data_IF_067808138785
#
_entry.id   IF_067808138785
#
_cell.length_a   1.000
_cell.length_b   1.000
_cell.length_c   1.000
_cell.angle_alpha   90.00
_cell.angle_beta   90.00
_cell.angle_gamma   90.00
#
_symmetry.space_group_name_H-M   'P 1'
#
loop_
_entity.id
_entity.type
_entity.pdbx_description
1 polymer ?
#
# COMPACT_ATOMS: atom_id res chain seq x y z
N UNK A 1 32.51 79.37 -39.35
CA UNK A 1 32.95 77.30 -38.37
C UNK A 1 31.53 76.69 -37.93
N UNK A 2 30.85 75.99 -38.33
CA UNK A 2 30.08 75.25 -38.11
C UNK A 2 30.31 73.71 -37.20
N UNK A 3 29.68 73.77 -35.67
CA UNK A 3 29.66 72.67 -35.22
C UNK A 3 29.48 71.65 -35.76
N UNK A 4 29.93 70.41 -36.18
CA UNK A 4 29.54 68.66 -36.92
C UNK A 4 28.42 68.56 -35.96
N UNK A 5 27.55 67.35 -36.21
CA UNK A 5 26.22 67.30 -35.45
C UNK A 5 27.43 65.60 -34.92
N UNK A 6 26.92 65.06 -33.55
CA UNK A 6 27.99 64.45 -32.68
C UNK A 6 26.53 62.91 -33.13
N UNK A 7 26.84 62.03 -33.46
CA UNK A 7 25.55 60.92 -33.94
C UNK A 7 26.03 60.18 -32.24
N UNK A 8 24.60 60.10 -31.93
CA UNK A 8 24.69 58.80 -30.51
C UNK A 8 24.22 57.28 -31.21
N UNK A 9 25.12 56.33 -30.66
CA UNK A 9 25.11 55.29 -31.60
C UNK A 9 23.64 54.46 -30.09
N UNK A 10 22.67 54.37 -31.37
CA UNK A 10 21.73 53.37 -30.95
C UNK A 10 22.15 51.92 -29.91
N UNK A 11 21.75 51.60 -28.74
CA UNK A 11 22.00 50.31 -27.69
C UNK A 11 21.00 49.81 -28.72
N UNK A 12 21.70 48.61 -29.14
CA UNK A 12 21.09 47.45 -30.04
C UNK A 12 19.95 46.57 -28.76
N UNK A 13 18.83 46.36 -28.77
CA UNK A 13 18.30 45.61 -27.98
C UNK A 13 18.86 44.54 -28.15
N UNK A 14 18.73 43.28 -26.85
CA UNK A 14 19.50 42.16 -27.64
C UNK A 14 18.22 41.20 -27.59
N UNK A 15 17.67 40.89 -29.02
CA UNK A 15 16.75 40.04 -29.38
C UNK A 15 16.86 38.51 -28.80
N UNK A 16 16.13 38.81 -27.21
CA UNK A 16 15.88 36.88 -26.93
C UNK A 16 15.15 36.30 -27.68
N UNK A 17 16.47 35.51 -28.74
CA UNK A 17 15.91 34.19 -29.04
C UNK A 17 15.77 32.90 -28.03
N UNK A 18 14.36 33.06 -27.68
CA UNK A 18 14.12 32.03 -26.82
C UNK A 18 13.64 31.02 -27.97
N UNK A 19 14.61 29.87 -27.89
CA UNK A 19 15.03 29.35 -29.35
C UNK A 19 13.94 27.94 -28.40
N UNK A 20 13.12 27.84 -29.98
CA UNK A 20 12.32 26.31 -29.97
C UNK A 20 12.88 25.19 -29.11
N UNK A 21 14.00 25.18 -28.77
CA UNK A 21 14.93 23.78 -28.54
C UNK A 21 14.62 23.83 -27.05
N UNK A 22 14.79 24.94 -26.61
CA UNK A 22 14.43 25.32 -24.89
C UNK A 22 13.06 25.12 -24.96
N UNK A 23 12.18 25.45 -25.50
CA UNK A 23 10.60 24.92 -24.99
C UNK A 23 10.38 23.99 -25.72
N UNK A 24 10.66 23.16 -26.05
CA UNK A 24 10.54 21.46 -26.71
C UNK A 24 11.12 20.81 -25.72
N UNK A 25 12.51 21.16 -25.51
CA UNK A 25 13.09 20.51 -23.88
C UNK A 25 12.59 20.45 -22.67
N UNK A 26 11.74 21.98 -22.16
CA UNK A 26 10.54 22.20 -21.09
C UNK A 26 9.55 21.14 -21.62
N UNK A 27 8.65 21.14 -22.66
CA UNK A 27 7.70 20.56 -22.80
C UNK A 27 7.84 18.78 -22.66
N UNK A 28 9.07 18.17 -23.12
CA UNK A 28 9.38 16.80 -22.82
C UNK A 28 9.95 16.86 -21.25
N UNK A 29 10.42 18.06 -20.70
CA UNK A 29 10.59 17.59 -18.91
C UNK A 29 9.15 17.78 -18.41
N UNK A 30 7.91 17.98 -18.43
CA UNK A 30 6.68 17.95 -18.32
C UNK A 30 6.07 16.47 -18.28
N UNK A 31 6.52 15.91 -18.84
CA UNK A 31 6.01 14.11 -18.84
C UNK A 31 6.66 13.38 -18.49
N UNK A 32 7.63 13.41 -17.14
CA UNK A 32 8.58 12.56 -16.69
C UNK A 32 8.63 12.25 -14.96
N UNK A 33 7.37 12.79 -14.75
CA UNK A 33 7.15 12.57 -13.08
C UNK A 33 6.06 12.10 -12.59
N UNK A 34 6.28 10.58 -13.41
CA UNK A 34 5.05 9.79 -12.51
C UNK A 34 5.84 8.64 -11.61
N UNK A 35 5.30 8.71 -10.49
CA UNK A 35 5.89 8.55 -9.29
C UNK A 35 4.89 7.83 -7.83
N UNK A 36 5.39 6.22 -8.21
CA UNK A 36 4.83 5.88 -6.84
C UNK A 36 5.03 4.40 -6.59
N UNK A 37 5.02 3.92 -5.42
CA UNK A 37 5.03 2.09 -5.01
C UNK A 37 3.89 1.81 -5.90
N UNK A 38 4.56 0.68 -5.87
CA UNK A 38 3.85 -0.29 -6.45
C UNK A 38 3.98 -1.87 -5.79
N UNK A 39 2.95 -2.64 -5.23
CA UNK A 39 3.45 -4.11 -4.79
C UNK A 39 3.30 -5.00 -6.16
N UNK A 40 4.25 -5.65 -6.55
CA UNK A 40 4.48 -6.79 -7.17
C UNK A 40 4.41 -7.94 -6.89
N UNK A 41 4.29 -8.17 -5.41
CA UNK A 41 3.76 -9.93 -4.69
C UNK A 41 3.51 -9.50 -3.67
N UNK A 42 2.01 -9.62 -3.59
CA UNK A 42 1.04 -10.94 -3.85
C UNK A 42 0.69 -9.64 -5.69
N UNK A 43 0.35 -10.19 -6.28
CA UNK A 43 -0.26 -9.12 -7.39
C UNK A 43 -1.27 -7.68 -7.80
N UNK A 44 -1.17 -6.94 -7.67
CA UNK A 44 -1.26 -5.73 -7.49
C UNK A 44 -2.59 -5.79 -8.08
N UNK A 45 -3.85 -4.82 -7.55
CA UNK A 45 -5.19 -4.45 -8.47
C UNK A 45 -4.74 -3.67 -9.44
N UNK A 46 -4.21 -2.98 -10.11
CA UNK A 46 -3.49 -2.36 -11.12
C UNK A 46 -2.10 -1.67 -10.44
N UNK A 47 -0.94 -1.22 -11.94
CA UNK A 47 -0.03 -1.16 -12.09
C UNK A 47 0.36 0.51 -12.66
N UNK A 48 -1.09 1.18 -13.11
CA UNK A 48 -1.06 2.42 -13.49
C UNK A 48 -0.33 3.77 -11.96
N UNK A 49 0.81 3.74 -12.05
CA UNK A 49 1.12 4.80 -11.17
C UNK A 49 0.27 6.09 -11.01
N UNK A 50 -0.53 6.58 -12.19
CA UNK A 50 -1.09 7.96 -11.71
C UNK A 50 -2.26 7.83 -11.33
N UNK A 51 -3.11 6.80 -10.34
CA UNK A 51 -3.82 6.02 -10.09
C UNK A 51 -3.86 6.02 -8.20
N UNK A 52 -2.39 5.91 -8.17
CA UNK A 52 -1.92 5.38 -6.50
C UNK A 52 -2.13 6.55 -5.72
N UNK A 53 -2.14 7.43 -5.77
CA UNK A 53 -2.34 8.78 -4.50
C UNK A 53 -3.54 9.03 -4.01
N UNK A 54 -4.62 8.12 -4.25
CA UNK A 54 -5.89 8.20 -3.58
C UNK A 54 -5.82 6.80 -1.92
N UNK A 55 -6.37 7.35 -0.95
CA UNK A 55 -6.14 6.23 -0.38
C UNK A 55 -7.95 5.73 -0.53
N UNK A 56 -7.77 4.47 -0.11
CA UNK A 56 -6.78 3.48 0.76
C UNK A 56 -5.87 2.64 -0.70
N UNK A 57 -6.09 2.88 -1.60
CA UNK A 57 -6.01 1.97 -2.48
C UNK A 57 -5.47 2.51 -3.92
N UNK A 58 -5.48 3.66 -3.98
CA UNK A 58 -5.63 4.14 -5.67
C UNK A 58 -7.34 4.84 -5.55
N UNK A 59 -7.07 5.67 -6.90
CA UNK A 59 -8.27 5.96 -7.34
C UNK A 59 -9.20 4.90 -8.74
N UNK A 60 -10.44 5.04 -9.00
CA UNK A 60 -10.94 4.69 -10.20
C UNK A 60 -11.23 2.87 -9.96
N UNK A 61 -12.28 2.40 -10.84
CA UNK A 61 -13.05 1.45 -10.52
C UNK A 61 -11.93 -0.12 -10.35
N UNK A 62 -10.89 0.22 -11.48
CA UNK A 62 -9.61 -0.98 -11.44
C UNK A 62 -9.13 -1.14 -10.01
N UNK A 63 -8.84 -0.07 -9.17
CA UNK A 63 -8.36 -0.06 -7.82
C UNK A 63 -9.48 -0.21 -6.89
N UNK A 64 -10.60 -0.70 -6.89
CA UNK A 64 -11.51 -0.97 -6.40
C UNK A 64 -11.63 -2.47 -5.53
N UNK A 65 -11.81 -2.72 -4.17
CA UNK A 65 -12.31 -3.74 -3.38
C UNK A 65 -12.40 -5.00 -4.41
N UNK A 66 -11.76 -5.65 -4.58
CA UNK A 66 -12.04 -7.07 -5.11
C UNK A 66 -12.17 -7.04 -7.06
N UNK A 67 -11.60 -5.94 -7.17
CA UNK A 67 -11.38 -5.07 -8.93
C UNK A 67 -10.13 -6.34 -9.22
N UNK A 68 -9.19 -6.76 -8.70
CA UNK A 68 -8.01 -7.90 -8.79
C UNK A 68 -8.55 -9.20 -8.50
N UNK A 69 -9.99 -9.63 -7.99
CA UNK A 69 -10.18 -11.26 -7.35
C UNK A 69 -9.59 -12.23 -9.06
N UNK A 70 -9.59 -11.80 -10.36
CA UNK A 70 -9.01 -12.98 -11.49
C UNK A 70 -7.76 -13.33 -11.31
N UNK A 71 -6.72 -12.51 -10.50
CA UNK A 71 -5.43 -12.87 -10.50
C UNK A 71 -4.67 -12.22 -9.20
N UNK A 72 -5.69 -12.93 -8.33
CA UNK A 72 -4.99 -12.65 -6.86
C UNK A 72 -4.44 -13.71 -6.29
N UNK A 73 -3.58 -13.46 -5.36
CA UNK A 73 -2.62 -14.67 -5.00
C UNK A 73 -3.25 -15.30 -3.79
N UNK A 74 -3.30 -16.55 -3.95
CA UNK A 74 -3.18 -16.96 -2.44
C UNK A 74 -1.87 -17.58 -1.61
N UNK A 75 -2.34 -16.96 -0.23
CA UNK A 75 -1.37 -16.77 0.56
C UNK A 75 -1.58 -17.63 1.40
N UNK A 76 -0.46 -18.26 2.87
CA UNK A 76 -0.89 -19.33 3.45
C UNK A 76 -0.41 -18.59 4.54
N UNK A 77 -1.46 -19.14 6.03
CA UNK A 77 -1.03 -18.31 7.46
C UNK A 77 0.56 -18.10 7.38
N UNK A 78 1.40 -17.57 8.42
CA UNK A 78 2.76 -17.63 8.37
C UNK A 78 3.35 -16.31 7.86
N UNK A 79 4.63 -17.04 7.33
CA UNK A 79 5.74 -16.26 6.87
C UNK A 79 5.48 -16.06 5.81
N UNK A 80 5.49 -14.85 4.91
CA UNK A 80 4.67 -14.41 3.76
C UNK A 80 5.84 -13.53 3.09
N UNK A 81 6.39 -13.20 2.07
CA UNK A 81 7.48 -12.51 1.20
C UNK A 81 6.12 -11.06 0.55
N UNK A 82 7.07 -10.00 0.51
CA UNK A 82 6.07 -8.96 -0.40
C UNK A 82 7.04 -8.51 -0.87
N UNK A 83 6.90 -8.28 -2.32
CA UNK A 83 7.87 -7.63 -3.24
C UNK A 83 7.59 -6.30 -3.49
N UNK A 84 7.34 -5.11 -3.66
CA UNK A 84 7.29 -3.64 -4.14
C UNK A 84 8.12 -3.09 -5.13
N UNK A 85 8.03 -2.42 -5.88
CA UNK A 85 8.86 -1.08 -6.65
C UNK A 85 8.88 -0.08 -6.52
N UNK A 86 9.42 0.71 -6.42
CA UNK A 86 9.63 2.34 -6.07
C UNK A 86 9.98 2.43 -7.70
N UNK A 87 8.90 3.65 -8.43
CA UNK A 87 9.10 3.85 -9.67
C UNK A 87 9.38 5.38 -9.58
N UNK A 88 10.17 5.98 -8.26
CA UNK A 88 10.69 7.00 -7.84
C UNK A 88 11.04 7.14 -6.38
N UNK A 89 12.23 7.30 -6.35
CA UNK A 89 13.10 6.90 -5.21
C UNK A 89 12.79 8.12 -4.76
N UNK A 90 11.96 8.40 -3.05
CA UNK A 90 12.09 9.18 -2.02
C UNK A 90 12.66 9.47 -0.99
N UNK A 91 13.47 10.42 -0.60
CA UNK A 91 14.70 9.86 0.67
C UNK A 91 13.46 10.26 1.70
N UNK A 92 14.51 8.78 2.52
CA UNK A 92 13.44 8.85 4.06
C UNK A 92 12.23 8.58 3.56
N UNK A 93 11.50 7.85 3.11
CA UNK A 93 10.03 7.54 2.47
C UNK A 93 9.85 6.19 3.18
N UNK A 94 9.59 5.73 4.45
CA UNK A 94 8.88 4.74 4.84
C UNK A 94 8.04 3.66 4.18
N UNK A 95 7.87 2.83 4.09
CA UNK A 95 6.78 1.72 3.79
C UNK A 95 6.03 1.30 4.80
N UNK A 96 5.09 0.81 4.96
CA UNK A 96 3.94 0.12 5.56
C UNK A 96 3.67 -0.74 4.69
N UNK A 97 2.99 -2.01 5.40
CA UNK A 97 2.06 -2.89 4.98
C UNK A 97 1.44 -3.48 5.95
N UNK A 98 0.27 -3.30 5.44
CA UNK A 98 -0.98 -3.67 5.96
C UNK A 98 -1.92 -4.89 5.20
N UNK A 99 -2.92 -5.11 6.34
CA UNK A 99 -3.91 -6.38 5.60
C UNK A 99 -5.30 -5.69 5.83
N UNK A 100 -5.99 -5.87 5.00
CA UNK A 100 -7.70 -5.72 5.15
C UNK A 100 -8.43 -6.70 5.10
N UNK A 101 -9.68 -6.22 5.98
CA UNK A 101 -10.92 -8.35 5.97
C UNK A 101 -11.81 -7.42 5.62
N UNK A 102 -12.42 -7.95 4.72
CA UNK A 102 -13.70 -7.83 4.21
C UNK A 102 -14.43 -6.38 3.55
N UNK A 103 -13.63 -5.35 3.00
CA UNK A 103 -13.42 -4.25 2.61
C UNK A 103 -11.70 -3.49 2.19
N UNK A 104 -11.87 -2.06 1.97
CA UNK A 104 -10.75 -1.29 1.94
C UNK A 104 -11.07 -0.50 3.21
N UNK A 105 -10.72 -1.02 4.07
CA UNK A 105 -10.95 -0.58 5.80
C UNK A 105 -10.25 -1.50 6.66
N UNK A 106 -9.99 -0.94 8.14
CA UNK A 106 -9.25 -1.50 9.18
C UNK A 106 -7.81 -1.98 8.90
N UNK A 107 -7.09 -1.23 8.12
CA UNK A 107 -6.01 -1.72 7.50
C UNK A 107 -5.08 -0.82 8.80
N UNK A 108 -5.34 -0.11 9.27
CA UNK A 108 -4.25 0.49 10.34
C UNK A 108 -4.73 -0.20 11.90
N UNK A 109 -6.08 -0.93 11.49
CA UNK A 109 -6.09 -2.19 13.26
C UNK A 109 -4.85 -2.93 12.57
N UNK A 110 -4.63 -3.49 11.57
CA UNK A 110 -3.95 -5.20 11.13
C UNK A 110 -2.69 -4.75 10.51
N UNK A 111 -2.04 -3.95 11.02
CA UNK A 111 -0.40 -3.53 10.03
C UNK A 111 0.72 -4.59 10.62
N UNK A 112 0.78 -5.21 9.22
CA UNK A 112 1.63 -6.36 9.35
C UNK A 112 3.09 -6.25 9.43
N UNK A 113 3.68 -5.12 8.95
CA UNK A 113 5.09 -4.27 9.14
C UNK A 113 4.80 -3.15 8.96
N UNK A 114 5.75 -1.97 9.77
CA UNK A 114 5.49 -0.62 9.73
C UNK A 114 7.08 -0.17 9.67
N UNK A 115 6.98 1.14 9.36
CA UNK A 115 8.37 1.87 9.33
C UNK A 115 9.21 1.42 8.38
N UNK A 116 9.16 0.46 7.69
CA UNK A 116 10.18 -0.18 6.60
C UNK A 116 11.26 0.94 6.04
N UNK A 117 12.57 1.32 6.82
CA UNK A 117 13.37 1.86 6.18
C UNK A 117 13.56 2.57 4.21
N UNK A 118 13.28 3.63 4.19
CA UNK A 118 13.86 3.78 2.95
C UNK A 118 15.50 3.10 2.32
N UNK A 119 15.61 3.21 1.31
CA UNK A 119 17.07 2.47 0.76
C UNK A 119 17.90 2.96 0.31
N UNK A 120 18.58 4.25 0.42
CA UNK A 120 19.54 5.47 0.18
C UNK A 120 20.36 4.90 -1.01
N UNK A 121 20.02 3.63 -1.36
CA UNK A 121 21.37 2.85 -2.39
C UNK A 121 20.18 1.98 -3.65
N UNK A 122 18.84 2.36 -3.66
CA UNK A 122 18.07 1.78 -4.41
C UNK A 122 18.14 2.77 -5.50
N UNK A 123 17.68 2.32 -7.18
CA UNK A 123 17.31 2.90 -8.00
C UNK A 123 16.10 3.22 -8.59
N UNK A 124 15.66 3.91 -9.41
CA UNK A 124 14.42 3.80 -10.09
C UNK A 124 13.81 2.40 -10.63
N UNK A 125 13.02 1.86 -10.19
CA UNK A 125 12.66 0.38 -10.84
C UNK A 125 13.20 -0.92 -10.00
N UNK A 126 14.38 -0.57 -8.97
CA UNK A 126 14.40 -1.57 -8.49
C UNK A 126 13.53 -1.78 -6.92
N UNK A 127 13.63 -3.31 -7.34
CA UNK A 127 12.56 -4.45 -6.34
C UNK A 127 13.13 -4.80 -5.26
N UNK A 128 11.94 -4.04 -4.31
CA UNK A 128 12.33 -4.55 -2.80
C UNK A 128 11.44 -5.78 -2.63
N UNK A 129 12.14 -6.52 -1.03
CA UNK A 129 11.51 -7.38 -0.62
C UNK A 129 11.70 -7.31 0.79
N UNK A 130 10.14 -7.71 1.37
CA UNK A 130 9.85 -7.35 2.70
C UNK A 130 9.11 -8.85 3.13
N UNK A 131 9.60 -9.42 4.61
CA UNK A 131 9.03 -10.43 4.76
C UNK A 131 8.05 -10.21 6.07
N UNK A 132 6.62 -10.64 5.76
CA UNK A 132 5.86 -10.44 7.24
C UNK A 132 5.00 -11.51 7.58
N UNK A 133 4.26 -12.07 8.61
CA UNK A 133 3.85 -12.78 9.18
C UNK A 133 2.44 -12.45 9.03
N UNK A 134 1.30 -13.50 8.25
CA UNK A 134 0.05 -13.18 8.15
C UNK A 134 -0.49 -14.18 9.33
N UNK A 135 -1.56 -13.28 10.02
CA UNK A 135 -2.23 -14.58 10.70
C UNK A 135 -2.92 -15.27 10.36
N UNK A 136 -3.36 -16.75 11.17
CA UNK A 136 -4.05 -17.71 10.59
C UNK A 136 -5.69 -17.17 10.22
N UNK A 137 -6.21 -16.70 9.28
CA UNK A 137 -7.55 -16.53 8.85
C UNK A 137 -8.03 -16.80 7.90
N UNK A 138 -8.77 -17.52 7.49
CA UNK A 138 -9.56 -17.94 6.14
C UNK A 138 -10.47 -17.04 5.31
N UNK A 139 -8.97 -16.15 4.25
CA UNK A 139 -9.67 -15.38 3.80
C UNK A 139 -10.34 -15.90 2.16
N UNK A 140 -11.33 -15.57 1.48
CA UNK A 140 -11.41 -16.04 0.25
C UNK A 140 -10.59 -15.22 -1.24
N UNK A 141 -10.79 -15.82 -1.89
CA UNK A 141 -10.38 -14.50 -3.15
C UNK A 141 -11.61 -13.37 -2.75
N UNK A 142 -10.92 -12.25 -3.11
CA UNK A 142 -11.57 -10.94 -3.06
C UNK A 142 -12.19 -10.55 -1.65
N UNK A 143 -11.43 -11.45 -0.82
CA UNK A 143 -12.13 -10.72 0.95
C UNK A 143 -11.08 -10.38 1.96
N UNK A 144 -9.98 -10.18 1.21
CA UNK A 144 -9.01 -9.94 2.04
C UNK A 144 -8.00 -8.81 0.70
N UNK A 145 -7.16 -7.87 1.35
CA UNK A 145 -6.35 -7.03 0.81
C UNK A 145 -4.71 -6.57 1.29
N UNK A 146 -4.10 -6.91 1.05
CA UNK A 146 -2.81 -6.28 1.12
C UNK A 146 -2.58 -4.83 0.92
N UNK A 147 -2.18 -4.26 1.72
CA UNK A 147 -1.57 -2.61 1.36
C UNK A 147 -0.40 -2.41 1.48
N UNK A 148 0.43 -1.52 0.62
CA UNK A 148 1.68 -1.32 0.62
C UNK A 148 1.53 0.64 0.57
N UNK A 149 1.45 1.38 1.64
CA UNK A 149 1.83 2.93 1.71
C UNK A 149 3.49 2.93 1.91
N UNK A 150 3.37 4.14 1.37
CA UNK A 150 4.77 4.98 0.99
C UNK A 150 4.57 6.15 1.26
N UNK A 151 5.18 6.49 2.26
CA UNK A 151 4.88 8.05 2.49
C UNK A 151 6.48 8.75 2.48
N UNK A 152 6.03 10.11 1.08
CA UNK A 152 7.31 10.92 0.83
C UNK A 152 7.58 12.23 1.50
N UNK A 153 8.66 11.63 2.61
CA UNK A 153 8.81 12.38 3.55
C UNK A 153 9.71 13.62 3.68
N UNK A 154 10.59 13.49 2.00
CA UNK A 154 11.02 14.96 1.91
C UNK A 154 10.34 15.48 0.78
N UNK A 155 8.98 15.73 1.19
CA UNK A 155 8.21 16.75 0.61
C UNK A 155 7.69 17.58 1.79
N UNK A 156 8.00 16.87 2.80
CA UNK A 156 7.53 17.66 4.34
C UNK A 156 8.18 18.71 4.35
N UNK A 157 8.05 20.32 4.21
CA UNK A 157 8.11 21.30 4.50
C UNK A 157 8.65 21.57 6.01
N UNK A 158 8.34 20.96 6.82
CA UNK A 158 8.57 20.85 8.56
C UNK A 158 8.39 19.40 9.28
N UNK A 159 9.38 18.83 9.81
CA UNK A 159 9.22 17.63 10.08
C UNK A 159 7.78 16.85 11.12
N UNK A 160 7.08 16.18 10.77
CA UNK A 160 6.04 15.67 11.48
C UNK A 160 6.35 15.52 12.71
N UNK A 161 6.27 15.82 13.94
CA UNK A 161 6.47 15.50 15.27
C UNK A 161 5.06 14.42 15.56
N UNK A 162 3.92 14.67 15.41
CA UNK A 162 3.01 13.67 15.33
C UNK A 162 2.46 13.17 14.38
N UNK A 163 2.30 11.97 14.06
CA UNK A 163 1.59 10.78 12.40
C UNK A 163 0.10 11.66 12.52
N UNK A 164 -0.41 11.92 13.32
CA UNK A 164 -1.81 12.56 13.71
C UNK A 164 -2.03 13.70 12.77
N UNK A 165 -0.49 14.54 12.62
CA UNK A 165 -0.99 15.83 11.93
C UNK A 165 -0.47 15.65 10.48
N UNK A 166 -0.37 14.57 9.90
CA UNK A 166 0.22 13.80 8.37
C UNK A 166 -1.12 14.76 7.79
N UNK A 167 -2.23 14.92 8.00
CA UNK A 167 -3.40 15.03 7.02
C UNK A 167 -3.42 16.40 7.19
N UNK A 168 -3.07 17.73 8.25
CA UNK A 168 -3.50 18.72 8.93
C UNK A 168 -2.22 19.48 9.24
N UNK A 169 -1.33 19.44 9.47
CA UNK A 169 -0.13 20.49 10.02
C UNK A 169 1.09 20.27 9.20
N UNK A 170 1.72 19.14 8.71
CA UNK A 170 2.55 18.50 8.31
C UNK A 170 3.18 18.01 7.11
N UNK A 171 2.16 17.89 6.94
CA UNK A 171 1.73 16.87 5.07
C UNK A 171 0.23 17.26 4.39
N UNK A 172 0.46 16.32 3.43
CA UNK A 172 -0.34 16.55 2.36
C UNK A 172 -1.16 14.74 1.90
N UNK A 173 -1.96 14.56 2.10
CA UNK A 173 -2.07 13.16 1.51
C UNK A 173 -1.88 12.67 0.12
N UNK A 174 -1.81 13.72 -0.69
CA UNK A 174 -1.08 13.52 -1.94
C UNK A 174 0.32 13.17 -2.04
N UNK A 175 1.19 13.35 -0.76
CA UNK A 175 2.63 13.13 -0.25
C UNK A 175 2.47 11.22 0.11
N UNK A 176 1.39 10.69 -0.06
CA UNK A 176 1.47 9.40 -0.11
C UNK A 176 1.02 8.34 -1.18
N UNK A 177 1.59 7.33 -1.51
CA UNK A 177 1.57 6.86 -2.44
C UNK A 177 0.79 5.18 -1.91
N UNK A 178 -0.45 4.62 -2.39
CA UNK A 178 -1.39 3.42 -2.16
C UNK A 178 -1.17 2.55 -2.82
N UNK A 179 -0.56 1.24 -2.69
CA UNK A 179 -1.08 0.37 -3.57
C UNK A 179 -1.51 -0.94 -2.84
N UNK A 180 -2.25 -1.46 -3.56
CA UNK A 180 -3.32 -2.73 -3.23
C UNK A 180 -3.26 -4.12 -3.87
N UNK A 181 -3.23 -4.95 -3.44
CA UNK A 181 -3.19 -6.52 -4.03
C UNK A 181 -4.15 -6.99 -3.46
N UNK A 182 -5.39 -7.74 -3.93
CA UNK A 182 -6.67 -8.63 -3.42
C UNK A 182 -5.73 -9.69 -3.30
N UNK A 183 -6.37 -10.68 -1.87
CA UNK A 183 -5.79 -11.81 -1.67
C UNK A 183 -6.19 -13.03 -1.50
N UNK A 184 -6.29 -14.50 -1.14
CA UNK A 184 -7.26 -15.28 -0.30
C UNK A 184 -5.65 -15.77 0.64
N UNK A 185 -6.26 -16.07 1.77
CA UNK A 185 -6.06 -16.59 2.94
C UNK A 185 -6.52 -18.42 3.20
N UNK A 186 -5.26 -19.26 3.20
CA UNK A 186 -5.49 -20.60 2.96
C UNK A 186 -5.88 -20.82 4.95
N UNK A 187 -6.27 -19.94 5.32
CA UNK A 187 -6.23 -20.23 7.30
C UNK A 187 -7.37 -20.81 7.70
N UNK A 188 -7.73 -20.81 8.51
CA UNK A 188 -8.99 -21.87 9.93
C UNK A 188 -9.21 -20.89 10.36
N UNK A 189 -9.05 -19.88 11.19
CA UNK A 189 -9.85 -19.01 11.42
C UNK A 189 -10.78 -18.20 10.81
N UNK A 190 -12.29 -17.92 11.14
CA UNK A 190 -12.90 -17.70 10.29
C UNK A 190 -12.64 -15.28 10.43
N UNK A 191 -12.59 -14.70 9.03
CA UNK A 191 -12.44 -13.42 9.05
C UNK A 191 -12.82 -12.64 10.49
N UNK A 192 -14.27 -12.99 10.78
CA UNK A 192 -14.53 -12.05 11.96
C UNK A 192 -14.19 -12.45 13.21
N UNK A 193 -13.32 -13.83 13.55
CA UNK A 193 -12.29 -13.67 14.78
C UNK A 193 -11.06 -12.81 15.01
N UNK A 194 -10.49 -12.65 13.87
CA UNK A 194 -9.28 -11.40 13.88
C UNK A 194 -9.84 -10.33 14.75
N UNK A 195 -8.71 -9.78 15.76
CA UNK A 195 -8.62 -8.45 16.13
C UNK A 195 -7.90 -7.92 15.99
N UNK A 196 -8.01 -6.75 15.92
CA UNK A 196 -6.48 -5.84 15.61
C UNK A 196 -5.18 -6.48 16.51
N UNK A 197 -4.61 -6.24 15.96
CA UNK A 197 -3.44 -6.92 16.15
C UNK A 197 -2.15 -5.59 16.47
N UNK A 198 -2.29 -4.52 15.54
CA UNK A 198 -1.71 -3.25 15.76
C UNK A 198 -2.25 -2.13 16.52
N UNK A 199 -1.29 -1.90 17.74
CA UNK A 199 -1.72 -0.59 18.48
C UNK A 199 -0.82 0.41 18.11
N UNK A 200 -1.51 1.55 17.72
CA UNK A 200 -0.55 2.87 17.54
C UNK A 200 -0.04 3.45 18.36
N UNK A 201 1.12 4.27 18.49
CA UNK A 201 1.69 4.67 19.55
C UNK A 201 1.17 5.73 19.92
N UNK A 202 0.02 6.42 19.74
CA UNK A 202 -0.60 7.31 20.10
C UNK A 202 -2.27 6.45 21.10
N UNK A 203 -2.60 5.38 21.23
CA UNK A 203 -3.14 5.11 22.30
C UNK A 203 -2.34 4.74 23.55
N UNK A 204 -2.81 5.65 24.99
CA UNK A 204 -2.30 5.27 26.24
C UNK A 204 -2.02 4.22 26.93
N UNK A 205 -3.09 2.78 26.36
CA UNK A 205 -3.37 2.14 26.81
C UNK A 205 -2.35 0.72 26.38
N UNK A 206 -1.53 0.69 27.24
CA UNK A 206 -0.96 -0.74 27.60
C UNK A 206 -1.37 -1.96 26.72
N UNK A 207 -0.88 -2.12 25.51
CA UNK A 207 -0.88 -3.24 24.48
C UNK A 207 0.67 -3.77 24.21
N UNK A 208 1.38 -4.48 24.28
CA UNK A 208 2.93 -4.96 24.34
C UNK A 208 3.11 -5.40 23.02
N UNK A 209 3.23 -4.71 21.89
CA UNK A 209 4.01 -5.05 20.24
C UNK A 209 4.34 -3.80 20.44
N UNK A 210 5.36 -3.13 20.97
CA UNK A 210 6.29 -2.34 20.34
C UNK A 210 7.38 -3.16 19.28
N UNK A 211 7.17 -2.80 18.55
CA UNK A 211 8.04 -3.35 17.51
C UNK A 211 9.04 -1.94 17.68
N UNK A 212 10.32 -1.53 17.99
CA UNK A 212 11.30 -0.54 18.47
C UNK A 212 11.13 0.20 17.54
N UNK A 213 10.36 1.14 17.67
CA UNK A 213 11.19 2.28 16.47
C UNK A 213 12.65 2.96 16.37
N UNK A 214 12.99 1.87 17.30
CA UNK A 214 14.73 2.58 17.86
C UNK A 214 15.99 2.18 16.62
N UNK A 215 14.95 1.02 16.09
CA UNK A 215 15.92 0.58 14.57
C UNK A 215 15.45 0.99 13.35
N UNK A 216 15.27 1.78 13.03
CA UNK A 216 15.53 2.67 11.76
C UNK A 216 17.24 2.65 10.66
N UNK A 217 17.79 1.81 11.65
CA UNK A 217 19.24 2.07 11.17
C UNK A 217 19.71 0.45 10.62
N UNK A 218 18.60 -0.33 10.01
CA UNK A 218 19.06 -1.29 9.35
C UNK A 218 19.28 -0.94 7.92
N UNK A 219 19.46 -1.68 7.35
CA UNK A 219 20.52 -1.66 5.85
C UNK A 219 20.29 -2.39 5.18
N UNK A 220 19.85 -1.86 3.91
CA UNK A 220 19.61 -3.02 2.60
C UNK A 220 20.14 -3.81 2.04
N UNK A 221 20.16 -5.46 1.95
CA UNK A 221 21.03 -5.90 1.37
C UNK A 221 20.52 -6.70 0.16
N UNK A 222 21.36 -6.77 -0.94
CA UNK A 222 21.24 -7.14 -2.45
C UNK A 222 20.80 -8.42 -2.40
N UNK A 223 20.28 -9.07 -3.00
CA UNK A 223 20.24 -10.88 -3.14
C UNK A 223 19.35 -10.66 -4.82
N UNK A 224 20.34 -11.18 -5.52
CA UNK A 224 20.54 -10.98 -6.90
C UNK A 224 19.61 -9.39 -7.26
N UNK A 225 19.04 -9.73 -7.73
CA UNK A 225 18.44 -8.38 -8.61
C UNK A 225 17.35 -7.56 -7.35
N UNK A 226 17.56 -8.17 -6.32
CA UNK A 226 15.92 -7.10 -5.41
C UNK A 226 17.04 -7.16 -4.22
N UNK A 227 16.60 -5.79 -3.35
CA UNK A 227 17.05 -5.26 -2.33
C UNK A 227 16.15 -5.85 -0.85
N UNK A 228 16.96 -6.91 0.35
CA UNK A 228 15.84 -7.26 1.11
C UNK A 228 16.09 -6.71 2.44
N UNK A 229 15.20 -6.67 3.35
CA UNK A 229 15.70 -5.93 4.65
C UNK A 229 15.78 -7.38 5.50
N UNK A 230 17.33 -7.86 6.13
CA UNK A 230 17.93 -8.89 7.27
C UNK A 230 16.71 -9.01 8.12
N UNK A 231 16.41 -8.02 8.91
CA UNK A 231 15.06 -8.73 10.13
C UNK A 231 14.31 -9.62 9.94
N UNK A 232 13.26 -9.59 8.80
CA UNK A 232 12.32 -10.81 9.25
C UNK A 232 13.21 -11.99 8.51
N UNK A 233 14.61 -11.85 7.58
CA UNK A 233 14.88 -13.01 7.10
C UNK A 233 15.20 -14.15 7.66
N UNK A 234 16.09 -13.91 8.95
CA UNK A 234 16.52 -15.01 9.94
C UNK A 234 14.85 -15.42 10.47
N UNK A 235 14.07 -14.66 10.74
CA UNK A 235 12.66 -15.21 11.12
C UNK A 235 12.11 -15.95 10.66
N UNK A 236 11.99 -15.53 9.06
CA UNK A 236 11.34 -15.97 7.95
C UNK A 236 12.09 -17.48 7.66
N UNK A 237 13.34 -17.53 7.81
CA UNK A 237 13.95 -18.55 7.63
C UNK A 237 14.13 -20.04 8.47
N UNK A 238 13.76 -19.50 9.65
CA UNK A 238 13.70 -20.27 11.20
C UNK A 238 11.99 -20.18 10.98
N UNK A 239 11.39 -20.50 10.09
CA UNK A 239 9.81 -20.28 10.81
C UNK A 239 8.96 -19.77 12.33
N UNK A 240 10.01 -19.33 12.89
CA UNK A 240 9.54 -18.75 14.16
C UNK A 240 8.55 -17.66 14.13
N UNK A 241 7.42 -17.47 14.97
CA UNK A 241 6.35 -16.64 14.67
C UNK A 241 7.30 -15.24 15.46
N UNK A 242 7.02 -13.94 15.13
CA UNK A 242 6.69 -12.74 15.55
C UNK A 242 6.47 -12.82 17.18
N UNK A 243 7.18 -12.18 18.03
CA UNK A 243 6.62 -12.27 19.54
C UNK A 243 5.28 -11.53 19.65
N UNK A 244 4.32 -12.50 20.45
CA UNK A 244 2.48 -12.01 20.19
C UNK A 244 1.83 -12.14 19.66
N UNK A 245 2.35 -13.19 18.09
CA UNK A 245 1.70 -14.04 17.41
C UNK A 245 1.38 -14.96 17.36
N UNK A 246 0.99 -15.80 18.66
CA UNK A 246 0.93 -17.52 18.57
C UNK A 246 0.88 -18.00 17.06
N UNK A 247 1.92 -19.13 17.64
CA UNK A 247 1.40 -20.54 16.25
C UNK A 247 -0.14 -20.32 16.43
N UNK A 248 -0.47 -20.83 14.81
CA UNK A 248 -1.78 -21.37 14.74
C UNK A 248 -2.21 -22.37 15.73
N UNK A 249 -3.02 -22.44 16.15
CA UNK A 249 -3.43 -24.10 17.09
C UNK A 249 -3.29 -24.76 16.07
N UNK A 250 -2.57 -25.95 16.48
CA UNK A 250 -2.34 -27.17 15.52
C UNK A 250 -3.68 -27.32 14.97
N UNK A 251 -4.09 -27.77 13.59
CA UNK A 251 -5.61 -27.72 13.02
C UNK A 251 -6.34 -29.19 13.76
N UNK A 252 -7.04 -28.70 14.78
CA UNK A 252 -8.17 -30.30 15.04
C UNK A 252 -7.91 -31.17 14.10
N UNK A 253 -7.73 -32.99 14.29
CA UNK A 253 -7.55 -33.67 13.42
C UNK A 253 -8.82 -33.54 12.74
N UNK A 254 -9.00 -33.31 11.52
CA UNK A 254 -10.04 -33.65 10.77
C UNK A 254 -11.28 -34.87 11.08
N UNK A 255 -12.42 -34.62 11.87
CA UNK A 255 -12.95 -36.17 12.05
C UNK A 255 -13.07 -36.53 11.00
N UNK A 256 -12.81 -37.69 11.18
CA UNK A 256 -12.84 -39.19 10.47
C UNK A 256 -14.44 -38.81 9.50
N UNK A 257 -14.21 -38.81 7.80
CA UNK A 257 -15.43 -38.71 7.15
C UNK A 257 -16.55 -39.84 8.07
N UNK A 258 -17.39 -39.02 8.25
CA UNK A 258 -18.74 -40.58 8.72
C UNK A 258 -18.86 -41.51 7.46
N UNK A 259 -18.24 -42.96 7.48
CA UNK A 259 -18.68 -43.38 6.81
C UNK A 259 -20.06 -43.92 6.19
N UNK A 260 -20.56 -43.35 5.13
CA UNK A 260 -21.64 -43.48 4.25
C UNK A 260 -22.79 -43.67 5.06
N UNK A 261 -23.32 -42.67 5.63
CA UNK A 261 -24.60 -42.12 5.49
C UNK A 261 -25.63 -42.11 4.21
N UNK A 262 -26.05 -43.23 3.73
CA UNK A 262 -26.76 -43.20 2.18
C UNK A 262 -28.07 -42.19 2.31
N UNK A 263 -28.43 -41.17 1.78
CA UNK A 263 -29.21 -40.40 1.74
C UNK A 263 -29.81 -40.46 0.83
N UNK A 264 -30.87 -40.90 0.96
CA UNK A 264 -32.23 -41.46 0.43
C UNK A 264 -33.09 -39.75 0.26
N UNK A 265 -32.80 -39.46 -1.55
CA UNK A 265 -33.51 -38.48 -1.99
C UNK A 265 -35.39 -38.57 -1.97
N UNK A 266 -35.34 -37.12 -1.08
CA UNK A 266 -37.17 -36.44 -1.00
C UNK A 266 -36.81 -35.17 -2.00
N UNK A 267 -37.63 -35.45 -3.14
CA UNK A 267 -37.65 -34.85 -4.39
C UNK A 267 -38.56 -33.49 -3.33
N UNK A 268 -37.72 -32.32 -3.83
CA UNK A 268 -38.46 -31.12 -3.40
C UNK A 268 -40.08 -30.28 -3.79
N UNK A 269 -40.81 -29.86 -3.64
CA UNK A 269 -41.75 -29.16 -4.10
C UNK A 269 -41.60 -27.78 -4.12
N UNK A 270 -42.68 -26.83 -4.95
CA UNK A 270 -42.07 -26.53 -6.01
C UNK A 270 -42.27 -24.98 -4.84
N UNK A 271 -41.53 -23.96 -5.24
CA UNK A 271 -41.05 -22.69 -4.46
C UNK A 271 -42.68 -21.35 -4.88
N UNK A 272 -43.01 -21.09 -4.16
CA UNK A 272 -44.46 -19.71 -3.56
C UNK A 272 -43.42 -19.03 -3.85
N UNK A 273 -44.10 -17.97 -4.72
CA UNK A 273 -43.01 -16.26 -5.06
C UNK A 273 -43.07 -15.24 -3.40
N UNK A 274 -42.22 -14.55 -3.47
CA UNK A 274 -42.04 -13.85 -2.06
C UNK A 274 -41.70 -11.90 -2.83
N UNK A 275 -42.75 -11.44 -2.86
CA UNK A 275 -42.34 -10.23 -2.38
C UNK A 275 -41.17 -9.48 -2.59
N UNK A 276 -41.17 -8.43 -3.02
CA UNK A 276 -39.92 -7.42 -3.37
C UNK A 276 -39.81 -6.27 -1.76
N UNK A 277 -38.45 -6.10 -1.57
CA UNK A 277 -38.42 -5.32 -0.43
C UNK A 277 -37.20 -4.41 -0.84
N UNK A 278 -37.57 -3.25 -0.75
CA UNK A 278 -36.41 -2.23 -1.37
C UNK A 278 -35.91 -1.93 -0.37
N UNK A 279 -34.22 -2.35 0.02
CA UNK A 279 -33.30 -1.65 1.08
C UNK A 279 -32.74 -0.64 0.24
N UNK A 280 -32.58 0.49 1.02
CA UNK A 280 -32.28 1.78 0.71
C UNK A 280 -30.67 1.88 1.15
N UNK A 281 -30.08 2.16 0.10
CA UNK A 281 -28.30 2.32 0.23
C UNK A 281 -27.99 3.38 0.87
N UNK A 282 -27.47 3.75 2.17
CA UNK A 282 -27.11 4.90 2.85
C UNK A 282 -25.48 4.98 2.37
N UNK A 283 -25.53 6.32 1.43
CA UNK A 283 -23.75 6.61 0.86
C UNK A 283 -23.37 7.49 1.87
N UNK A 284 -22.18 7.49 1.81
CA UNK A 284 -21.22 7.87 2.75
C UNK A 284 -20.57 9.28 2.00
N UNK A 285 -21.13 10.20 2.10
CA UNK A 285 -20.02 11.46 1.46
C UNK A 285 -18.57 11.47 1.55
N UNK A 286 -17.57 11.06 1.21
CA UNK A 286 -15.97 11.47 1.24
C UNK A 286 -16.42 13.14 0.61
N UNK A 287 -16.40 14.28 1.13
CA UNK A 287 -16.18 15.21 0.58
C UNK A 287 -14.79 16.07 0.64
N UNK A 288 -14.27 16.11 -0.82
CA UNK A 288 -13.03 16.21 -1.33
C UNK A 288 -13.14 17.99 -1.23
N UNK A 289 -11.76 17.85 -0.16
CA UNK A 289 -11.85 19.64 0.30
C UNK A 289 -10.99 20.14 -1.06
N UNK A 290 -11.65 20.52 -2.22
CA UNK A 290 -10.70 21.56 -2.75
C UNK A 290 -10.14 22.70 -2.89
N UNK A 291 -8.90 22.84 -2.98
CA UNK A 291 -8.14 23.97 -2.24
C UNK A 291 -8.85 25.17 -3.33
N UNK A 292 -8.78 26.52 -2.52
CA UNK A 292 -8.50 27.86 -2.66
C UNK A 292 -7.44 28.71 -2.97
#
# INVERSE_FOLDING_TARGET
RFPKPRFSPFLAAPQFSFSFRTMLALLFLVCLSSCHIIIQNPVPRHDDDNMLKAPPCGSGTVNAFGAGTTQASTLSPGWNSIEFVETIVHGGAPVRVALSVGDDSGYDDHVLLDHVPHNPASSRNDRHRVYVYLPDVACAVGSCAIQTIQVMTDKFSTPCANPAGLATSCGSPSYAYFSCADISITGTAPVNTLSPFYVSLNSSSTVSARVPYDDLSETWEKDGEVWILPRNRAAFQAGVPPEGMAPAPPTPPTPPTPAGATTTTLSPAAPTPASSGQGTTSANPYVDPTPS
#
